data_IF_355943412810
#
_entry.id   IF_355943412810
#
_cell.length_a   1.000
_cell.length_b   1.000
_cell.length_c   1.000
_cell.angle_alpha   90.00
_cell.angle_beta   90.00
_cell.angle_gamma   90.00
#
_symmetry.space_group_name_H-M   'P 1'
#
loop_
_entity.id
_entity.type
_entity.pdbx_description
1 polymer ?
#
# COMPACT_ATOMS: atom_id res chain seq x y z
N UNK A 1 -9.58 5.11 22.58
CA UNK A 1 -10.01 5.99 21.11
C UNK A 1 -9.39 5.50 20.28
N UNK A 2 -9.99 5.42 18.75
CA UNK A 2 -9.07 5.27 17.73
C UNK A 2 -8.87 6.29 17.29
N UNK A 3 -7.35 6.94 17.32
CA UNK A 3 -7.21 8.05 16.42
C UNK A 3 -7.57 7.91 15.29
N UNK A 4 -8.05 8.90 15.10
CA UNK A 4 -8.97 8.84 13.52
C UNK A 4 -7.86 10.03 12.49
N UNK A 5 -7.05 9.48 11.68
CA UNK A 5 -6.05 10.74 10.94
C UNK A 5 -6.83 10.39 9.74
N UNK A 6 -6.46 11.49 8.78
CA UNK A 6 -6.70 11.56 7.10
C UNK A 6 -5.65 11.65 6.46
N UNK A 7 -5.91 10.47 5.38
CA UNK A 7 -4.90 10.82 4.55
C UNK A 7 -5.00 11.88 3.85
N UNK A 8 -3.56 12.36 3.71
CA UNK A 8 -3.67 13.67 2.13
C UNK A 8 -2.97 13.06 0.78
N UNK A 9 -3.82 13.20 -0.18
CA UNK A 9 -3.17 12.34 -1.47
C UNK A 9 -3.50 13.74 -2.54
N UNK A 10 -3.39 13.16 -3.79
CA UNK A 10 -3.75 14.34 -4.69
C UNK A 10 -4.80 13.74 -5.44
N UNK A 11 -6.01 14.34 -6.22
CA UNK A 11 -6.84 14.64 -6.46
C UNK A 11 -7.80 15.70 -7.42
N UNK A 12 -8.67 15.55 -8.11
CA UNK A 12 -9.61 16.82 -8.73
C UNK A 12 -9.38 17.96 -7.78
N UNK A 13 -9.43 19.38 -8.35
CA UNK A 13 -9.18 20.69 -7.43
C UNK A 13 -10.39 20.84 -6.84
N UNK A 14 -11.30 20.56 -6.88
CA UNK A 14 -12.63 20.94 -6.12
C UNK A 14 -12.67 20.13 -5.29
N UNK A 15 -11.79 19.14 -4.75
CA UNK A 15 -11.36 18.53 -3.41
C UNK A 15 -9.78 19.00 -2.88
N UNK A 16 -9.05 20.51 -3.38
CA UNK A 16 -8.49 20.92 -2.75
C UNK A 16 -8.41 21.47 -0.99
N UNK A 17 -7.14 21.28 -0.54
CA UNK A 17 -7.30 22.11 0.56
C UNK A 17 -6.96 23.01 0.62
N UNK A 18 -7.76 23.85 1.14
CA UNK A 18 -6.83 25.08 2.36
C UNK A 18 -6.36 25.18 3.32
N UNK A 19 -5.00 25.45 3.22
CA UNK A 19 -4.03 25.46 4.32
C UNK A 19 -3.14 26.53 4.64
N UNK A 20 -2.94 26.84 5.66
CA UNK A 20 -1.71 28.04 6.05
C UNK A 20 -0.65 27.38 6.60
N UNK A 21 0.17 28.11 6.73
CA UNK A 21 1.56 27.94 7.63
C UNK A 21 1.79 28.86 8.92
N UNK A 22 1.71 27.92 9.81
CA UNK A 22 1.83 28.46 11.24
C UNK A 22 3.61 27.79 11.59
N UNK A 23 4.15 28.92 11.89
CA UNK A 23 5.92 28.68 11.75
C UNK A 23 6.23 27.55 10.71
N UNK A 24 6.90 26.38 11.27
CA UNK A 24 6.65 25.38 10.17
C UNK A 24 6.10 24.57 9.61
N UNK A 25 4.55 24.49 10.32
CA UNK A 25 4.09 23.42 10.49
C UNK A 25 2.72 23.87 8.90
N UNK A 26 2.61 22.87 8.63
CA UNK A 26 1.06 23.64 7.55
C UNK A 26 0.13 22.52 8.01
N UNK A 27 -1.30 23.82 7.94
CA UNK A 27 -2.54 23.56 8.38
C UNK A 27 -3.44 23.88 7.80
N UNK A 28 -4.58 22.93 8.19
CA UNK A 28 -5.96 23.06 7.38
C UNK A 28 -6.45 24.34 8.18
N UNK A 29 -7.24 25.05 7.28
CA UNK A 29 -7.70 25.89 7.34
C UNK A 29 -9.15 25.65 8.18
N UNK A 30 -10.06 24.94 7.59
CA UNK A 30 -11.33 24.36 8.12
C UNK A 30 -11.17 23.80 10.05
N UNK A 31 -10.31 23.12 10.19
CA UNK A 31 -10.62 22.82 11.26
C UNK A 31 -9.24 22.44 12.07
N UNK A 32 -7.85 23.23 12.03
CA UNK A 32 -6.69 23.31 12.17
C UNK A 32 -5.63 22.02 12.42
N UNK A 33 -6.27 20.71 11.35
CA UNK A 33 -5.46 19.41 11.34
C UNK A 33 -3.95 19.99 10.46
N UNK A 34 -3.44 19.22 11.65
CA UNK A 34 -1.48 19.41 10.78
C UNK A 34 -1.28 18.34 10.12
N UNK A 35 -0.42 19.03 9.13
CA UNK A 35 0.24 18.24 7.92
C UNK A 35 1.37 17.34 8.86
N UNK A 36 1.65 15.94 9.06
CA UNK A 36 1.99 14.96 9.64
C UNK A 36 2.92 14.36 8.25
N UNK A 37 4.47 13.75 8.44
CA UNK A 37 4.21 12.76 7.71
C UNK A 37 4.57 11.41 8.94
N UNK A 38 3.85 10.07 8.66
CA UNK A 38 4.14 9.15 9.20
C UNK A 38 4.96 8.47 8.57
N UNK A 39 6.64 8.45 9.58
CA UNK A 39 7.66 8.06 9.73
C UNK A 39 8.30 7.17 10.97
N UNK A 40 9.19 5.80 10.88
CA UNK A 40 9.39 5.19 11.83
C UNK A 40 10.58 6.10 11.62
N UNK A 41 10.66 6.61 12.94
CA UNK A 41 12.31 7.35 13.27
C UNK A 41 13.14 8.36 12.37
N UNK A 42 12.61 7.98 10.97
CA UNK A 42 13.07 8.94 10.02
C UNK A 42 12.52 8.80 8.81
N UNK A 43 12.43 10.27 8.17
CA UNK A 43 11.52 10.35 6.97
C UNK A 43 12.30 10.11 5.94
N UNK A 44 11.84 8.92 5.15
CA UNK A 44 12.27 8.77 3.71
C UNK A 44 11.34 8.28 2.57
N UNK A 45 11.73 7.98 1.06
CA UNK A 45 10.87 8.11 -0.01
C UNK A 45 10.04 7.46 -0.16
N UNK A 46 8.49 7.44 -0.21
CA UNK A 46 7.44 6.71 -0.06
C UNK A 46 7.11 7.12 1.18
N UNK A 47 7.13 7.69 2.26
CA UNK A 47 6.60 7.80 3.14
C UNK A 47 5.17 8.52 3.27
N UNK A 48 4.20 8.48 3.78
CA UNK A 48 2.99 8.80 3.52
C UNK A 48 2.69 9.98 4.38
N UNK A 49 1.59 11.09 4.10
CA UNK A 49 1.53 12.02 4.74
C UNK A 49 0.10 11.86 5.20
N UNK A 50 -0.45 12.65 6.41
CA UNK A 50 -1.27 12.15 6.73
C UNK A 50 -2.10 13.97 7.31
N UNK A 51 -3.40 14.46 7.61
CA UNK A 51 -3.29 15.59 8.50
C UNK A 51 -4.34 14.81 9.96
N UNK A 52 -3.72 15.94 11.02
CA UNK A 52 -3.89 15.08 12.19
C UNK A 52 -4.67 16.30 12.98
N UNK A 53 -5.61 15.95 13.70
CA UNK A 53 -6.05 17.02 14.52
C UNK A 53 -5.06 17.81 15.40
N UNK A 54 -4.70 18.92 15.28
CA UNK A 54 -3.85 19.74 16.15
C UNK A 54 -3.79 19.41 17.78
N UNK A 55 -4.99 18.82 18.57
CA UNK A 55 -4.84 18.16 18.96
C UNK A 55 -4.38 16.74 19.85
N UNK A 56 -3.71 16.10 18.92
CA UNK A 56 -3.04 15.21 19.11
C UNK A 56 -1.37 15.13 18.54
N UNK A 57 -1.04 16.52 18.36
CA UNK A 57 0.04 16.97 18.33
C UNK A 57 1.17 16.96 19.18
N UNK A 58 0.65 16.98 20.46
CA UNK A 58 0.98 16.06 21.72
C UNK A 58 0.70 15.35 22.59
N UNK A 59 -0.09 14.25 21.83
CA UNK A 59 0.09 12.80 22.11
C UNK A 59 1.12 11.68 21.41
N UNK A 60 1.98 10.99 22.29
CA UNK A 60 2.66 10.24 21.77
C UNK A 60 1.69 9.12 21.31
N UNK A 61 1.49 8.78 19.73
CA UNK A 61 0.86 8.18 19.25
C UNK A 61 1.94 6.59 19.39
N UNK A 62 1.59 5.73 20.34
CA UNK A 62 1.84 4.69 20.22
C UNK A 62 2.86 3.56 20.44
N UNK A 63 4.19 4.23 19.41
CA UNK A 63 4.93 3.57 18.17
C UNK A 63 5.35 4.21 16.92
N UNK A 64 4.98 5.61 16.88
CA UNK A 64 4.97 6.38 15.25
C UNK A 64 5.32 7.17 15.83
N UNK A 65 6.31 8.12 15.26
CA UNK A 65 7.47 9.25 15.27
C UNK A 65 6.82 10.12 14.61
N UNK A 66 5.57 11.43 14.49
CA UNK A 66 4.97 12.43 13.34
C UNK A 66 5.65 13.22 13.87
N UNK A 67 6.43 13.75 12.13
CA UNK A 67 6.82 14.72 12.38
C UNK A 67 6.37 16.02 11.43
N UNK A 68 6.12 17.41 11.90
CA UNK A 68 5.24 18.24 11.76
C UNK A 68 5.87 19.53 11.05
N UNK A 69 7.28 19.96 11.03
CA UNK A 69 7.80 20.36 10.61
C UNK A 69 8.03 20.52 8.91
N UNK A 70 7.97 21.42 7.71
CA UNK A 70 8.25 21.20 6.62
C UNK A 70 8.69 22.67 6.49
N UNK A 71 10.04 22.52 5.74
CA UNK A 71 10.39 23.81 4.54
C UNK A 71 9.93 23.81 3.48
N UNK A 72 9.09 25.22 3.46
CA UNK A 72 8.74 25.53 2.05
C UNK A 72 10.15 26.20 1.11
N UNK A 73 10.62 25.68 -0.26
CA UNK A 73 11.54 26.35 -0.81
C UNK A 73 11.00 27.54 -1.84
N UNK A 74 12.04 28.17 -2.70
CA UNK A 74 11.72 29.38 -3.43
C UNK A 74 11.09 28.25 -4.43
N UNK A 75 11.21 27.69 -4.76
CA UNK A 75 10.67 27.28 -6.09
C UNK A 75 9.56 26.52 -5.87
N UNK A 76 8.76 26.36 -4.37
CA UNK A 76 7.27 26.07 -4.34
C UNK A 76 7.41 24.49 -3.40
N UNK A 77 8.51 23.58 -3.88
CA UNK A 77 8.38 22.29 -3.32
C UNK A 77 8.59 22.26 -1.70
N UNK A 78 7.88 21.85 -0.84
CA UNK A 78 7.37 21.32 0.27
C UNK A 78 8.36 20.33 1.00
N UNK A 79 9.23 19.99 1.67
CA UNK A 79 10.18 18.94 2.39
C UNK A 79 10.09 19.22 3.32
N UNK A 80 9.88 17.58 3.99
CA UNK A 80 10.24 17.61 5.75
C UNK A 80 11.43 18.67 6.29
N UNK A 81 11.73 19.17 7.16
CA UNK A 81 12.46 19.68 7.78
C UNK A 81 13.65 19.30 7.92
N UNK A 82 14.93 19.49 7.60
CA UNK A 82 16.11 18.73 8.07
C UNK A 82 16.49 18.00 6.53
N UNK A 83 15.27 17.43 5.71
CA UNK A 83 15.20 17.23 4.45
C UNK A 83 15.71 17.04 3.66
N UNK A 84 16.08 18.31 2.85
CA UNK A 84 15.75 19.11 1.60
C UNK A 84 16.12 18.18 0.72
N UNK A 85 16.68 17.04 0.62
CA UNK A 85 16.62 15.85 -0.14
C UNK A 85 15.10 15.52 -1.06
N UNK A 86 14.27 15.30 0.18
CA UNK A 86 12.95 15.00 0.05
C UNK A 86 11.52 15.78 -0.18
N UNK A 87 10.68 15.69 -1.02
CA UNK A 87 9.83 16.56 -1.70
C UNK A 87 8.72 16.29 -1.19
N UNK A 88 7.19 16.78 -0.89
CA UNK A 88 5.81 16.28 -0.80
C UNK A 88 6.09 15.96 -2.70
N UNK A 89 5.38 14.56 -3.26
CA UNK A 89 5.14 14.52 -4.45
C UNK A 89 4.05 13.75 -4.86
N UNK A 90 4.29 13.13 -5.86
CA UNK A 90 3.26 12.02 -6.48
C UNK A 90 3.62 11.18 -6.00
N UNK A 91 2.06 10.12 -5.01
CA UNK A 91 3.11 9.10 -4.51
C UNK A 91 2.60 7.99 -5.97
N UNK A 92 3.26 6.95 -5.58
CA UNK A 92 2.15 5.72 -6.76
C UNK A 92 1.06 5.42 -6.51
N UNK A 93 -0.08 4.96 -7.44
CA UNK A 93 -1.15 4.31 -7.44
C UNK A 93 -1.31 3.70 -5.96
N UNK A 94 -2.12 3.86 -5.35
CA UNK A 94 -2.22 2.50 -4.41
C UNK A 94 -2.76 1.72 -4.65
N UNK A 95 -2.81 0.42 -3.95
CA UNK A 95 -3.33 -1.04 -4.56
C UNK A 95 -4.63 -1.05 -3.33
N UNK A 96 -5.99 -1.13 -4.26
CA UNK A 96 -7.27 -0.75 -3.29
C UNK A 96 -8.24 -2.32 -3.92
N UNK A 97 -9.16 -2.33 -3.07
CA UNK A 97 -10.27 -3.02 -3.90
C UNK A 97 -11.28 -2.21 -4.46
N UNK A 98 -11.59 -2.84 -5.74
CA UNK A 98 -12.40 -2.09 -6.68
C UNK A 98 -13.78 -2.78 -7.11
N UNK A 99 -15.12 -1.98 -7.60
CA UNK A 99 -15.95 -3.32 -8.17
C UNK A 99 -15.57 -3.87 -9.35
N UNK A 100 -16.10 -4.86 -9.33
CA UNK A 100 -15.44 -6.20 -10.46
C UNK A 100 -15.49 -5.61 -11.57
N UNK A 101 -16.11 -4.62 -12.52
CA UNK A 101 -16.58 -3.77 -13.82
C UNK A 101 -15.80 -2.89 -13.67
N UNK A 102 -14.83 -2.47 -12.61
CA UNK A 102 -14.51 -1.08 -12.79
C UNK A 102 -12.96 -1.19 -13.90
N UNK A 103 -12.82 0.04 -14.67
CA UNK A 103 -12.31 0.13 -15.31
C UNK A 103 -10.82 0.41 -14.68
N UNK A 104 -10.68 0.46 -13.54
CA UNK A 104 -9.44 1.30 -12.36
C UNK A 104 -8.91 -0.66 -11.76
N UNK A 105 -9.50 -1.98 -12.21
CA UNK A 105 -9.05 -3.24 -11.79
C UNK A 105 -7.67 -3.30 -12.94
N UNK A 106 -6.83 -4.14 -11.91
CA UNK A 106 -5.33 -4.30 -12.45
C UNK A 106 -5.73 -5.93 -13.08
N UNK A 107 -4.90 -5.71 -14.82
CA UNK A 107 -4.89 -7.09 -15.39
C UNK A 107 -3.60 -7.72 -15.49
N UNK A 108 -3.13 -8.86 -14.93
CA UNK A 108 -1.71 -9.55 -14.92
C UNK A 108 -1.68 -9.81 -16.32
N UNK A 109 -0.18 -9.38 -16.84
CA UNK A 109 0.19 -9.76 -17.94
C UNK A 109 0.61 -11.51 -18.12
N UNK A 110 1.34 -11.47 -17.02
CA UNK A 110 1.81 -13.60 -16.95
C UNK A 110 0.67 -14.04 -16.14
N UNK A 111 -0.46 -13.61 -15.87
CA UNK A 111 -2.04 -14.69 -15.00
C UNK A 111 -1.80 -15.51 -15.72
N UNK A 112 -1.59 -16.64 -17.15
CA UNK A 112 -1.92 -17.74 -16.93
C UNK A 112 -0.57 -18.73 -17.03
N UNK A 113 0.45 -18.12 -16.94
CA UNK A 113 1.74 -18.67 -16.52
C UNK A 113 1.63 -18.60 -14.64
N UNK A 114 0.97 -17.51 -13.89
CA UNK A 114 0.93 -17.64 -12.65
C UNK A 114 -0.11 -18.99 -11.95
N UNK A 115 -1.32 -18.80 -13.16
CA UNK A 115 -2.24 -19.79 -12.59
C UNK A 115 -1.38 -21.50 -12.66
N UNK A 116 -0.75 -21.54 -14.03
CA UNK A 116 -0.55 -22.73 -14.25
C UNK A 116 0.39 -23.53 -13.53
N UNK A 117 1.15 -22.86 -12.98
CA UNK A 117 1.96 -22.32 -11.72
C UNK A 117 1.69 -24.00 -10.78
N UNK A 118 2.79 -25.21 -11.25
CA UNK A 118 1.92 -26.20 -10.09
C UNK A 118 3.02 -25.89 -8.94
N UNK A 119 3.24 -25.16 -8.04
CA UNK A 119 3.62 -25.50 -6.79
C UNK A 119 3.66 -26.93 -6.03
N UNK A 120 4.16 -27.17 -5.45
CA UNK A 120 4.03 -28.43 -4.52
C UNK A 120 3.24 -28.05 -3.53
N UNK A 121 2.06 -28.65 -2.93
CA UNK A 121 1.69 -28.18 -2.14
C UNK A 121 1.44 -27.60 -0.99
N UNK A 122 1.46 -26.88 -0.66
CA UNK A 122 1.32 -26.59 1.15
C UNK A 122 2.64 -26.74 1.55
N UNK A 123 3.35 -25.77 2.11
CA UNK A 123 4.42 -26.56 2.69
C UNK A 123 5.89 -25.71 2.33
N UNK A 124 6.47 -25.37 0.90
CA UNK A 124 7.32 -25.19 0.34
C UNK A 124 7.89 -23.86 1.06
N UNK A 125 8.90 -23.15 0.92
CA UNK A 125 9.52 -22.46 1.18
C UNK A 125 9.48 -21.64 -0.26
N UNK A 126 8.52 -20.37 -0.37
CA UNK A 126 8.64 -19.56 -2.07
C UNK A 126 10.16 -18.81 -1.87
N UNK A 127 10.93 -18.79 -0.99
CA UNK A 127 12.34 -18.34 -0.39
C UNK A 127 13.05 -18.93 -1.39
N UNK A 128 13.88 -18.61 -2.91
CA UNK A 128 15.30 -18.68 -3.53
C UNK A 128 14.29 -19.49 -4.91
N UNK A 129 13.40 -19.26 -4.96
CA UNK A 129 12.23 -19.30 -6.62
C UNK A 129 12.36 -18.25 -7.26
N UNK A 130 12.28 -18.93 -8.98
CA UNK A 130 12.15 -18.23 -9.23
C UNK A 130 10.71 -17.86 -9.61
N UNK A 131 10.30 -16.83 -8.93
CA UNK A 131 9.12 -16.30 -9.47
C UNK A 131 8.36 -15.32 -9.87
N UNK A 132 7.03 -15.30 -10.48
CA UNK A 132 6.29 -14.57 -11.66
C UNK A 132 6.11 -13.06 -11.27
N UNK A 133 6.59 -12.41 -12.31
CA UNK A 133 6.09 -10.81 -11.83
C UNK A 133 5.03 -10.70 -11.82
N UNK A 134 4.85 -9.77 -11.24
CA UNK A 134 3.18 -8.99 -11.28
C UNK A 134 3.27 -8.05 -11.93
N UNK A 135 3.61 -8.22 -13.67
CA UNK A 135 3.45 -6.89 -13.76
C UNK A 135 2.07 -6.82 -14.52
N UNK A 136 1.38 -5.54 -15.13
CA UNK A 136 0.39 -5.39 -15.42
C UNK A 136 -0.10 -5.26 -16.88
N UNK A 137 -0.88 -5.69 -17.48
CA UNK A 137 -1.30 -5.29 -19.15
C UNK A 137 -2.19 -4.29 -19.19
N UNK A 138 -3.06 -4.16 -18.17
CA UNK A 138 -3.43 -2.72 -18.18
C UNK A 138 -3.20 -1.27 -17.76
N UNK A 139 -1.83 -1.62 -17.54
CA UNK A 139 -0.69 -0.70 -17.47
C UNK A 139 0.92 -0.40 -18.38
N UNK A 140 0.47 -0.78 -18.88
CA UNK A 140 2.17 -1.00 -19.75
C UNK A 140 3.56 -0.30 -19.29
N UNK A 141 4.45 -1.31 -18.92
CA UNK A 141 5.64 -1.17 -18.18
C UNK A 141 5.06 -0.49 -16.42
N UNK A 142 4.26 -0.91 -16.09
CA UNK A 142 4.06 -1.20 -14.48
C UNK A 142 3.47 -2.48 -14.25
N UNK A 143 3.79 -3.04 -12.96
CA UNK A 143 3.54 -3.99 -11.99
C UNK A 143 3.21 -3.26 -10.77
N UNK A 144 2.81 -4.78 -9.59
CA UNK A 144 2.52 -4.41 -8.35
C UNK A 144 4.03 -4.32 -7.38
N UNK A 145 4.03 -3.20 -6.73
CA UNK A 145 5.30 -3.45 -6.13
C UNK A 145 4.92 -3.21 -4.50
N UNK A 146 5.76 -3.07 -3.59
CA UNK A 146 5.53 -2.96 -2.33
C UNK A 146 5.66 -1.18 -2.54
N UNK A 147 5.30 -0.33 -1.92
CA UNK A 147 5.13 0.92 -1.94
C UNK A 147 5.98 1.94 -1.38
N UNK A 148 6.52 0.65 -0.08
CA UNK A 148 7.84 1.12 0.64
C UNK A 148 8.74 0.11 0.95
N UNK A 149 9.78 0.04 1.07
CA UNK A 149 11.12 -1.08 1.48
C UNK A 149 11.09 -1.58 2.55
N UNK A 150 10.57 -0.49 3.78
CA UNK A 150 10.56 -1.62 5.21
C UNK A 150 8.92 -1.49 5.76
N UNK A 151 9.21 -3.15 6.25
CA UNK A 151 8.11 -3.20 6.88
C UNK A 151 7.54 -2.53 7.99
N UNK A 152 6.23 -1.99 7.97
CA UNK A 152 6.03 -1.77 9.53
C UNK A 152 5.73 -3.12 10.19
N UNK A 153 5.73 -3.49 11.59
CA UNK A 153 6.16 -4.42 12.77
C UNK A 153 5.29 -4.06 13.91
N UNK A 154 4.20 -4.82 13.59
CA UNK A 154 2.93 -5.07 15.12
C UNK A 154 3.17 -5.51 15.58
N UNK A 155 4.22 -6.43 16.39
CA UNK A 155 4.40 -6.98 17.14
C UNK A 155 4.84 -8.42 16.69
N UNK A 156 4.27 -9.43 16.43
CA UNK A 156 4.15 -10.94 15.61
C UNK A 156 3.96 -10.80 13.89
N UNK A 157 3.59 -9.72 13.99
CA UNK A 157 2.97 -9.36 12.54
C UNK A 157 3.84 -8.31 11.77
N UNK A 158 4.45 -8.59 10.58
CA UNK A 158 4.98 -7.39 9.46
C UNK A 158 3.95 -7.47 8.01
N UNK A 159 4.07 -6.01 7.53
CA UNK A 159 3.21 -5.98 6.54
C UNK A 159 4.06 -4.70 5.83
N UNK A 160 3.66 -4.78 4.52
CA UNK A 160 3.89 -3.80 3.35
C UNK A 160 2.73 -2.92 2.32
N UNK A 161 2.59 -1.55 2.73
CA UNK A 161 1.67 -1.40 1.35
C UNK A 161 2.02 -1.72 0.11
N UNK A 162 0.84 -2.15 -0.40
CA UNK A 162 1.25 -2.31 -2.10
C UNK A 162 0.79 -1.13 -2.82
N UNK A 163 1.37 -0.48 -3.92
CA UNK A 163 1.50 0.09 -4.83
C UNK A 163 1.49 -0.43 -6.50
N UNK A 164 1.31 0.27 -7.71
CA UNK A 164 1.83 0.43 -8.87
C UNK A 164 3.20 1.30 -9.39
N UNK A 165 3.89 0.46 -9.20
CA UNK A 165 5.06 1.28 -9.83
C UNK A 165 5.82 -0.06 -11.10
N UNK A 166 6.87 1.11 -11.45
CA UNK A 166 7.77 0.07 -12.77
C UNK A 166 7.90 -1.18 -12.70
N UNK A 167 7.76 -1.99 -13.84
CA UNK A 167 7.58 -3.24 -14.28
C UNK A 167 8.93 -4.23 -13.63
N UNK A 168 9.56 -3.21 -13.81
CA UNK A 168 11.59 -4.11 -13.56
C UNK A 168 11.40 -3.93 -12.02
N UNK A 169 10.93 -3.78 -11.19
CA UNK A 169 10.71 -3.55 -9.63
C UNK A 169 9.20 -4.29 -9.29
N UNK A 170 8.28 -4.94 -10.19
CA UNK A 170 7.31 -5.89 -9.95
C UNK A 170 7.56 -6.89 -9.03
N UNK A 171 6.84 -7.22 -7.94
CA UNK A 171 7.06 -8.72 -7.07
C UNK A 171 6.97 -9.82 -7.87
N UNK A 172 7.49 -10.89 -7.44
CA UNK A 172 7.74 -11.90 -7.82
C UNK A 172 7.45 -12.86 -7.01
N UNK A 173 6.49 -13.39 -7.64
CA UNK A 173 5.61 -14.34 -6.54
C UNK A 173 5.04 -15.93 -7.31
N UNK A 174 4.67 -16.69 -5.94
CA UNK A 174 3.76 -17.71 -6.71
C UNK A 174 2.55 -18.06 -6.00
N UNK A 175 1.88 -18.78 -7.12
CA UNK A 175 0.26 -18.82 -7.05
C UNK A 175 -0.06 -20.34 -6.15
N UNK A 176 -0.51 -20.57 -5.23
CA UNK A 176 -0.82 -22.16 -4.79
C UNK A 176 -2.38 -22.75 -5.13
N UNK A 177 -2.64 -21.54 -6.18
CA UNK A 177 -4.23 -21.70 -6.31
C UNK A 177 -5.33 -21.07 -5.76
N UNK A 178 -4.67 -20.34 -4.36
CA UNK A 178 -5.37 -19.47 -3.26
C UNK A 178 -4.64 -18.34 -3.17
N UNK A 179 -3.30 -18.84 -2.55
CA UNK A 179 -2.50 -17.49 -1.88
C UNK A 179 -1.20 -17.25 -3.11
N UNK A 180 -1.32 -15.83 -3.07
CA UNK A 180 -0.26 -15.55 -3.59
C UNK A 180 1.08 -15.01 -3.21
N UNK A 181 1.68 -15.40 -2.85
CA UNK A 181 3.12 -15.56 -1.62
C UNK A 181 4.49 -14.77 -2.70
N UNK A 182 4.60 -14.06 -2.09
CA UNK A 182 6.33 -13.73 -2.74
C UNK A 182 7.63 -14.26 -2.58
N UNK A 183 8.10 -14.46 -3.81
CA UNK A 183 9.46 -15.25 -3.35
C UNK A 183 10.39 -14.45 -2.84
N UNK A 184 10.42 -13.48 -2.13
CA UNK A 184 11.87 -12.35 -1.39
C UNK A 184 11.80 -13.12 0.08
N UNK A 185 10.80 -13.58 0.86
CA UNK A 185 10.73 -13.57 2.14
C UNK A 185 9.37 -13.87 2.63
N UNK A 186 8.60 -15.04 1.62
CA UNK A 186 7.19 -15.14 1.82
C UNK A 186 5.94 -14.58 1.99
N UNK A 187 5.83 -13.39 2.39
CA UNK A 187 4.86 -12.55 2.94
C UNK A 187 4.10 -12.95 1.48
N UNK A 188 2.85 -12.92 2.42
CA UNK A 188 1.55 -13.46 1.64
C UNK A 188 0.65 -11.79 1.18
N UNK A 189 -0.02 -11.96 -0.28
CA UNK A 189 -0.68 -10.99 -0.80
C UNK A 189 -2.09 -10.78 0.37
N UNK A 190 -2.58 -9.98 0.78
CA UNK A 190 -3.69 -9.80 1.66
C UNK A 190 -4.57 -8.44 1.98
N UNK A 191 -6.03 -8.32 1.68
CA UNK A 191 -6.97 -7.89 1.68
C UNK A 191 -6.48 -6.88 3.23
N UNK A 192 -6.12 -5.58 3.40
CA UNK A 192 -6.12 -5.18 4.63
C UNK A 192 -7.15 -5.19 5.92
N UNK A 193 -6.84 -5.68 7.37
CA UNK A 193 -8.38 -5.75 7.93
C UNK A 193 -9.44 -6.99 7.92
N UNK A 194 -9.32 -7.73 6.81
CA UNK A 194 -10.24 -8.61 6.04
C UNK A 194 -11.53 -7.47 5.98
N UNK A 195 -11.14 -6.34 5.78
CA UNK A 195 -12.67 -5.39 5.31
C UNK A 195 -12.51 -5.82 3.85
N UNK A 196 -13.76 -6.26 3.17
CA UNK A 196 -14.21 -6.71 1.67
C UNK A 196 -15.07 -5.30 1.43
N UNK A 197 -14.73 -3.98 1.16
CA UNK A 197 -14.89 -2.60 0.39
C UNK A 197 -14.16 -2.09 -0.57
N UNK A 198 -15.24 -1.36 -1.16
CA UNK A 198 -14.92 -0.74 -2.68
C UNK A 198 -13.28 0.47 -1.88
N UNK A 199 -12.28 0.68 -2.56
CA UNK A 199 -11.21 1.46 -1.50
C UNK A 199 -10.87 0.99 -0.88
N UNK A 200 -10.74 -0.41 0.27
CA UNK A 200 -10.15 -1.12 0.63
C UNK A 200 -8.89 -1.53 0.35
N UNK A 201 -7.23 -1.22 0.97
CA UNK A 201 -6.29 -1.04 0.85
C UNK A 201 -5.60 -2.84 0.76
N UNK A 202 -4.75 -2.91 -0.18
CA UNK A 202 -4.02 -4.57 -0.24
C UNK A 202 -2.48 -4.17 0.89
N UNK A 203 -2.10 -5.54 1.26
CA UNK A 203 -0.63 -5.21 1.67
C UNK A 203 -0.14 -6.63 1.48
N UNK A 204 1.14 -6.24 1.82
CA UNK A 204 1.81 -8.49 2.05
C UNK A 204 2.25 -8.30 3.29
N UNK A 205 1.70 -9.13 4.03
CA UNK A 205 1.69 -9.59 5.21
C UNK A 205 2.28 -10.93 5.78
N UNK A 206 2.82 -10.35 6.69
CA UNK A 206 3.99 -11.95 7.17
C UNK A 206 3.99 -11.82 8.51
N UNK A 207 3.16 -13.49 9.16
CA UNK A 207 3.78 -13.93 10.49
C UNK A 207 5.01 -14.19 10.67
N UNK A 208 5.13 -14.62 12.00
CA UNK A 208 6.20 -15.21 12.62
C UNK A 208 6.56 -16.85 12.60
N UNK A 209 4.67 -17.37 12.21
CA UNK A 209 4.55 -18.50 12.18
C UNK A 209 4.20 -19.08 10.59
N UNK A 210 4.64 -19.49 9.19
CA UNK A 210 4.19 -19.48 8.45
C UNK A 210 2.81 -20.16 8.20
N UNK A 211 2.29 -20.99 9.24
CA UNK A 211 0.92 -21.74 9.20
C UNK A 211 -0.41 -20.75 9.90
N UNK A 212 0.40 -19.28 10.26
CA UNK A 212 -0.64 -18.55 10.77
C UNK A 212 -0.65 -17.36 10.11
N UNK A 213 -0.02 -17.69 9.11
CA UNK A 213 0.06 -16.53 7.86
C UNK A 213 -0.51 -16.91 6.48
N UNK A 214 -0.88 -17.88 6.71
CA UNK A 214 -1.62 -18.93 5.29
C UNK A 214 -3.39 -19.47 6.05
N UNK A 215 -4.06 -18.75 7.17
CA UNK A 215 -4.96 -19.27 7.71
C UNK A 215 -5.93 -19.24 6.17
N UNK A 216 -7.31 -20.07 6.57
CA UNK A 216 -8.15 -19.62 5.19
C UNK A 216 -8.87 -18.34 5.85
N UNK A 217 -9.43 -17.78 5.00
CA UNK A 217 -10.55 -16.69 5.73
C UNK A 217 -10.15 -15.63 6.09
N UNK A 218 -8.68 -15.23 6.16
CA UNK A 218 -7.62 -14.02 6.58
C UNK A 218 -7.28 -13.42 5.54
N UNK A 219 -7.98 -12.94 5.04
CA UNK A 219 -8.13 -11.83 3.78
C UNK A 219 -6.85 -12.57 2.40
N UNK A 220 -6.48 -13.54 3.15
CA UNK A 220 -5.10 -13.62 1.58
C UNK A 220 -5.88 -15.17 0.82
N UNK A 221 -7.13 -15.32 0.77
CA UNK A 221 -7.62 -15.97 -0.48
C UNK A 221 -7.91 -15.42 -1.97
N UNK A 222 -7.49 -15.46 -2.99
CA UNK A 222 -7.41 -14.98 -4.10
C UNK A 222 -7.83 -15.67 -5.01
N UNK A 223 -8.51 -15.37 -6.00
CA UNK A 223 -7.93 -16.00 -7.61
C UNK A 223 -7.89 -15.03 -8.48
N UNK A 224 -7.13 -15.80 -9.51
CA UNK A 224 -6.94 -15.27 -10.78
C UNK A 224 -8.06 -15.76 -11.76
N UNK A 225 -8.50 -14.48 -12.48
CA UNK A 225 -9.69 -14.70 -13.00
C UNK A 225 -9.24 -14.94 -14.21
N UNK A 226 -10.26 -15.52 -15.41
CA UNK A 226 -9.91 -15.56 -16.86
C UNK A 226 -9.50 -14.55 -17.82
N UNK A 227 -9.97 -13.37 -17.21
CA UNK A 227 -9.38 -11.84 -17.80
C UNK A 227 -8.10 -12.13 -17.16
N UNK A 228 -7.37 -12.22 -16.40
CA UNK A 228 -6.53 -12.14 -16.00
C UNK A 228 -6.29 -11.12 -14.47
N UNK A 229 -7.14 -10.81 -13.64
CA UNK A 229 -7.64 -9.31 -12.76
C UNK A 229 -7.43 -10.87 -11.98
N UNK A 230 -7.41 -10.14 -10.62
CA UNK A 230 -7.10 -10.53 -9.78
C UNK A 230 -8.83 -10.57 -8.61
N UNK A 231 -9.33 -11.21 -7.60
CA UNK A 231 -10.59 -11.11 -6.82
C UNK A 231 -10.37 -11.76 -5.79
N UNK A 232 -10.61 -11.20 -4.93
CA UNK A 232 -10.37 -12.12 -3.55
C UNK A 232 -11.85 -12.71 -3.54
N UNK A 233 -11.32 -14.67 -2.96
CA UNK A 233 -12.55 -15.18 -3.39
C UNK A 233 -13.44 -14.90 -2.35
N UNK A 234 -13.39 -14.35 -1.59
CA UNK A 234 -14.71 -14.36 -0.47
C UNK A 234 -15.22 -13.19 -0.58
N UNK A 235 -15.39 -12.16 -1.79
CA UNK A 235 -15.91 -10.79 -1.94
C UNK A 235 -15.72 -10.98 -4.00
N UNK A 236 -16.26 -11.48 -4.30
CA UNK A 236 -15.95 -12.03 -6.21
C UNK A 236 -16.37 -11.39 -6.93
N UNK A 237 -17.37 -10.33 -6.53
CA UNK A 237 -18.28 -9.13 -7.17
C UNK A 237 -16.73 -7.33 -6.55
N UNK A 238 -15.91 -8.03 -6.16
CA UNK A 238 -14.46 -7.00 -5.85
C UNK A 238 -13.72 -7.66 -6.95
N UNK A 239 -12.42 -6.41 -7.51
CA UNK A 239 -11.41 -7.01 -7.98
C UNK A 239 -10.60 -5.94 -7.68
N UNK A 240 -9.10 -6.84 -7.25
CA UNK A 240 -7.77 -5.63 -7.24
C UNK A 240 -7.77 -4.80 -8.37
N UNK A 241 -7.72 -3.93 -7.80
CA UNK A 241 -6.99 -2.30 -8.85
C UNK A 241 -6.25 -1.81 -8.08
N UNK A 242 -6.49 -0.02 -8.45
CA UNK A 242 -5.61 0.85 -8.00
C UNK A 242 -5.67 2.72 -8.31
N UNK A 243 -5.65 3.30 -7.21
CA UNK A 243 -6.24 4.67 -7.31
C UNK A 243 -5.76 5.30 -8.42
N UNK A 244 -6.06 5.22 -9.83
CA UNK A 244 -5.61 6.17 -11.00
C UNK A 244 -6.55 7.55 -10.38
N UNK A 245 -5.19 8.16 -10.73
CA UNK A 245 -5.85 9.78 -11.02
C UNK A 245 -6.78 10.50 -12.20
#
# INVERSE_FOLDING_TARGET
QNTQFSYVGVGPQTCSLEVGVKGKSIVRLSDNAVLASISSNSCHRGDHVVMIPETLKKQRISSMLLRYDFDITDDGAISPSGKPDLALGLGHPSLILVSRDSPNRVVLTHSKKLYDMKLPKVGHDPCGTEGIPLELSSLPGCGIVAESNYAINLGPVRFKWLGVGPADKALRVLYDGRIISCVEDGSVLRVANECYEIGNALCLHRRNSKSATRSKGAGNDFTINEDGSLSPMHAPNLAVGCTFQ
#
